data_IF_551215510044
#
_entry.id   IF_551215510044
#
_cell.length_a   1.000
_cell.length_b   1.000
_cell.length_c   1.000
_cell.angle_alpha   90.00
_cell.angle_beta   90.00
_cell.angle_gamma   90.00
#
_symmetry.space_group_name_H-M   'P 1'
#
loop_
_entity.id
_entity.type
_entity.pdbx_description
1 polymer ?
#
# COMPACT_ATOMS: atom_id res chain seq x y z
N UNK A 1 14.76 -48.01 -3.20
CA UNK A 1 15.60 -47.50 -1.91
C UNK A 1 16.86 -46.44 -2.05
N UNK A 2 16.61 -45.32 -2.58
CA UNK A 2 17.62 -44.78 -3.05
C UNK A 2 16.88 -43.56 -2.85
N UNK A 3 16.99 -42.68 -1.50
CA UNK A 3 16.34 -41.34 -2.50
C UNK A 3 17.22 -40.24 -0.61
N UNK A 4 18.62 -39.80 -1.37
CA UNK A 4 19.31 -39.22 -0.58
C UNK A 4 20.05 -38.43 -1.68
N UNK A 5 20.53 -37.23 -1.09
CA UNK A 5 21.29 -35.91 -2.26
C UNK A 5 20.32 -35.46 -3.07
N UNK A 6 19.93 -34.40 -2.52
CA UNK A 6 20.47 -33.29 -1.75
C UNK A 6 20.10 -32.35 -0.57
N UNK A 7 20.74 -32.40 0.31
CA UNK A 7 20.56 -30.94 1.10
C UNK A 7 21.72 -30.07 0.66
N UNK A 8 21.08 -28.64 0.30
CA UNK A 8 21.96 -27.13 0.04
C UNK A 8 20.62 -26.49 -0.23
N UNK A 9 20.48 -25.13 0.02
CA UNK A 9 21.63 -24.43 0.97
C UNK A 9 20.74 -23.16 1.31
N UNK A 10 20.55 -22.75 2.52
CA UNK A 10 21.01 -21.41 2.99
C UNK A 10 19.59 -20.94 1.78
N UNK A 11 18.58 -20.39 2.54
CA UNK A 11 17.84 -18.95 2.56
C UNK A 11 16.21 -18.97 3.51
N UNK A 12 17.23 -19.32 4.83
CA UNK A 12 17.14 -18.25 5.95
C UNK A 12 17.80 -17.06 5.94
N UNK A 13 17.49 -16.32 4.54
CA UNK A 13 17.75 -14.79 4.42
C UNK A 13 16.99 -14.07 5.80
N UNK A 14 18.24 -13.39 6.49
CA UNK A 14 17.15 -13.24 7.77
C UNK A 14 16.05 -12.49 7.54
N UNK A 15 15.07 -12.94 8.40
CA UNK A 15 13.70 -13.18 9.04
C UNK A 15 13.52 -11.72 9.51
N UNK A 16 14.04 -11.04 8.55
CA UNK A 16 13.76 -9.08 8.57
C UNK A 16 12.00 -9.37 8.25
N UNK A 17 11.83 -8.31 9.68
CA UNK A 17 10.11 -7.84 9.70
C UNK A 17 9.69 -6.99 8.18
N UNK A 18 9.39 -7.26 6.71
CA UNK A 18 9.35 -6.49 5.89
C UNK A 18 8.47 -5.34 6.18
N UNK A 19 7.27 -5.78 6.75
CA UNK A 19 6.34 -4.90 7.45
C UNK A 19 7.04 -3.68 8.23
N UNK A 20 8.00 -4.02 9.09
CA UNK A 20 8.76 -3.11 10.54
C UNK A 20 9.84 -2.87 9.58
N UNK A 21 10.45 -2.99 8.49
CA UNK A 21 11.13 -2.23 7.46
C UNK A 21 10.70 -0.97 6.64
N UNK A 22 9.54 -1.73 5.91
CA UNK A 22 8.75 -0.47 5.65
C UNK A 22 8.02 0.62 6.24
N UNK A 23 7.18 0.23 7.93
CA UNK A 23 7.07 1.17 8.72
C UNK A 23 7.90 2.08 8.72
N UNK A 24 9.05 1.90 9.45
CA UNK A 24 10.32 2.71 9.97
C UNK A 24 10.76 3.22 8.82
N UNK A 25 10.82 3.18 7.57
CA UNK A 25 11.34 3.61 6.12
C UNK A 25 10.79 5.19 6.67
N UNK A 26 11.66 6.06 6.02
CA UNK A 26 11.86 7.76 6.03
C UNK A 26 10.87 7.97 4.34
N UNK A 27 9.99 8.42 4.41
CA UNK A 27 9.68 9.20 2.96
C UNK A 27 10.94 10.02 2.22
N UNK A 28 11.40 10.84 3.10
CA UNK A 28 12.63 11.63 2.82
C UNK A 28 13.43 11.78 4.03
N UNK A 29 14.45 11.96 3.58
CA UNK A 29 15.86 11.84 4.39
C UNK A 29 15.89 12.94 5.48
N UNK A 30 15.45 14.28 5.19
CA UNK A 30 15.32 15.48 5.76
C UNK A 30 13.81 15.54 6.51
N UNK A 31 13.00 15.03 6.29
CA UNK A 31 11.68 15.70 7.31
C UNK A 31 11.66 14.46 8.82
N UNK A 32 12.27 13.40 8.57
CA UNK A 32 12.26 12.69 10.12
C UNK A 32 11.07 11.76 9.84
N UNK A 33 9.74 11.83 9.33
CA UNK A 33 9.00 10.99 9.14
C UNK A 33 8.94 9.88 8.20
N UNK A 34 8.26 8.84 8.78
CA UNK A 34 8.67 7.44 8.76
C UNK A 34 7.39 7.74 7.63
N UNK A 35 7.12 6.06 7.14
CA UNK A 35 5.82 5.70 6.48
C UNK A 35 4.89 5.50 7.42
N UNK A 36 5.06 5.30 8.76
CA UNK A 36 4.15 4.45 9.69
C UNK A 36 3.10 5.96 10.17
N UNK A 37 4.06 6.97 10.79
CA UNK A 37 3.71 8.01 11.13
C UNK A 37 3.20 9.15 9.71
N UNK A 38 3.22 9.17 8.77
CA UNK A 38 3.02 9.15 7.14
C UNK A 38 0.62 8.51 7.64
N UNK A 39 1.10 7.55 7.25
CA UNK A 39 -0.31 6.64 7.18
C UNK A 39 -1.12 6.56 8.22
N UNK A 40 -0.45 6.42 9.55
CA UNK A 40 -1.28 6.40 11.01
C UNK A 40 -1.93 8.11 11.19
N UNK A 41 -1.43 9.11 10.50
CA UNK A 41 -1.55 10.63 10.53
C UNK A 41 -2.99 10.90 9.65
N UNK A 42 -3.20 9.87 8.67
CA UNK A 42 -4.10 10.25 7.70
C UNK A 42 -5.76 9.68 8.43
N UNK A 43 -6.13 10.39 8.73
CA UNK A 43 -7.40 10.31 9.54
C UNK A 43 -9.03 9.60 8.93
N UNK A 44 -8.82 9.37 7.58
CA UNK A 44 -9.78 8.94 6.94
C UNK A 44 -9.53 7.72 6.29
N UNK A 45 -8.38 6.80 6.69
CA UNK A 45 -8.27 5.23 6.48
C UNK A 45 -8.87 4.83 7.69
N UNK A 46 -9.36 3.83 7.10
CA UNK A 46 -10.46 2.66 7.86
C UNK A 46 -9.79 1.43 7.82
N UNK A 47 -9.48 0.54 8.66
CA UNK A 47 -9.27 -1.25 8.36
C UNK A 47 -7.59 -0.98 7.57
N UNK A 48 -6.28 -0.51 8.33
CA UNK A 48 -5.43 -0.64 7.53
C UNK A 48 -4.83 -1.98 7.67
N UNK A 49 -4.26 -2.94 6.18
CA UNK A 49 -3.88 -4.24 6.19
C UNK A 49 -2.18 -3.94 5.81
N UNK A 50 -1.74 -4.98 6.18
CA UNK A 50 0.12 -5.26 5.66
C UNK A 50 -0.37 -6.46 5.48
N UNK A 51 0.63 -6.66 3.97
CA UNK A 51 0.84 -7.74 3.39
C UNK A 51 1.95 -7.99 2.80
N UNK A 52 2.48 -8.91 2.82
CA UNK A 52 3.57 -9.12 2.10
C UNK A 52 4.04 -10.26 1.18
N UNK A 53 4.30 -10.40 0.27
CA UNK A 53 4.75 -11.18 -1.20
C UNK A 53 5.62 -11.14 -2.34
N UNK A 54 5.87 -12.23 -2.79
CA UNK A 54 6.76 -12.05 -4.16
C UNK A 54 6.32 -11.32 -5.12
N UNK A 55 6.61 -10.43 -6.10
CA UNK A 55 6.06 -9.92 -7.58
C UNK A 55 6.92 -10.96 -8.09
N UNK A 56 6.32 -10.95 -9.53
CA UNK A 56 6.61 -11.57 -10.55
C UNK A 56 8.01 -11.74 -11.35
N UNK A 57 8.59 -10.61 -10.76
CA UNK A 57 10.11 -10.32 -10.95
C UNK A 57 10.82 -10.68 -9.77
N UNK A 58 10.14 -11.29 -8.71
CA UNK A 58 11.61 -12.02 -7.43
C UNK A 58 11.61 -11.04 -6.69
N UNK A 59 10.89 -10.03 -6.83
CA UNK A 59 11.30 -9.10 -5.51
C UNK A 59 10.36 -8.95 -4.44
N UNK A 60 10.80 -8.56 -3.14
CA UNK A 60 9.76 -8.54 -2.11
C UNK A 60 9.09 -7.22 -2.04
N UNK A 61 7.74 -7.55 -1.91
CA UNK A 61 6.94 -6.55 -2.03
C UNK A 61 6.03 -6.64 -0.67
N UNK A 62 5.69 -5.38 -0.08
CA UNK A 62 4.93 -5.07 1.01
C UNK A 62 3.88 -4.31 0.98
N UNK A 63 2.58 -4.42 0.83
CA UNK A 63 1.35 -3.71 0.37
C UNK A 63 0.68 -3.78 1.48
N UNK A 64 0.66 -2.44 1.49
CA UNK A 64 -0.35 -1.21 2.56
C UNK A 64 -1.76 -1.29 1.79
N UNK A 65 -3.03 -1.53 2.89
CA UNK A 65 -4.19 -1.75 2.19
C UNK A 65 -5.10 -0.76 3.14
N UNK A 66 -5.75 0.27 2.50
CA UNK A 66 -6.80 1.07 3.62
C UNK A 66 -7.99 1.27 2.77
N UNK A 67 -9.14 0.99 4.08
CA UNK A 67 -10.71 1.94 3.11
C UNK A 67 -10.29 3.38 3.23
N UNK A 68 -11.16 3.86 2.70
CA UNK A 68 -11.06 5.34 2.60
C UNK A 68 -12.54 5.34 3.16
N UNK A 69 -12.82 6.58 3.68
CA UNK A 69 -14.05 6.98 4.77
C UNK A 69 -14.58 7.63 3.56
N UNK A 70 -15.00 7.95 2.63
CA UNK A 70 -15.69 8.60 1.23
C UNK A 70 -16.84 9.72 2.06
N UNK A 71 -17.71 8.55 3.11
CA UNK A 71 -18.41 9.99 3.89
C UNK A 71 -18.20 11.32 4.45
N UNK A 72 -17.07 11.00 4.98
CA UNK A 72 -16.27 11.92 5.99
C UNK A 72 -15.43 12.76 4.73
N UNK A 73 -14.87 11.84 3.72
CA UNK A 73 -13.91 12.59 2.30
C UNK A 73 -14.26 13.38 1.51
N UNK A 74 -15.90 13.56 0.89
CA UNK A 74 -16.70 14.00 0.01
C UNK A 74 -17.37 15.34 0.89
N UNK A 75 -17.05 15.52 1.88
CA UNK A 75 -17.25 16.76 2.64
C UNK A 75 -16.63 17.96 2.65
N UNK A 76 -15.34 17.76 2.48
CA UNK A 76 -14.57 18.52 1.83
C UNK A 76 -14.71 18.87 0.27
N UNK A 77 -15.37 17.93 -0.61
CA UNK A 77 -15.34 18.40 -2.02
C UNK A 77 -15.89 18.87 -2.40
N UNK A 78 -15.93 19.79 -3.86
CA UNK A 78 -16.37 20.62 -4.21
C UNK A 78 -17.86 20.01 -4.97
N UNK A 79 -19.07 20.87 -4.65
CA UNK A 79 -20.39 20.07 -5.47
C UNK A 79 -19.63 19.47 -7.03
N UNK A 80 -20.02 18.06 -7.52
CA UNK A 80 -20.46 17.85 -8.36
C UNK A 80 -21.58 17.87 -8.80
N UNK A 81 -21.92 17.99 -10.12
CA UNK A 81 -23.20 17.72 -11.16
C UNK A 81 -24.09 16.69 -10.58
N UNK A 82 -25.37 16.60 -10.58
CA UNK A 82 -26.30 15.47 -9.60
C UNK A 82 -26.29 13.96 -10.82
N UNK A 83 -25.31 13.73 -11.85
CA UNK A 83 -25.26 12.82 -12.66
C UNK A 83 -23.84 12.12 -11.95
N UNK A 84 -23.29 12.86 -10.87
CA UNK A 84 -22.39 12.40 -9.95
C UNK A 84 -22.45 11.41 -8.82
N UNK A 85 -22.33 10.51 -8.56
CA UNK A 85 -22.64 9.55 -7.49
C UNK A 85 -21.30 9.56 -6.99
N UNK A 86 -21.09 9.26 -5.45
CA UNK A 86 -20.37 8.83 -4.87
C UNK A 86 -19.54 7.64 -4.97
N UNK A 87 -18.82 7.04 -4.88
CA UNK A 87 -18.63 5.32 -4.83
C UNK A 87 -19.58 5.24 -3.30
N UNK A 88 -19.93 3.60 -3.26
CA UNK A 88 -19.84 3.43 -1.92
C UNK A 88 -18.79 2.60 -0.61
N UNK A 89 -17.35 2.30 -1.69
CA UNK A 89 -16.30 2.23 -0.72
C UNK A 89 -15.08 2.35 -1.83
N UNK A 90 -14.27 3.08 -1.46
CA UNK A 90 -12.91 3.07 -1.98
C UNK A 90 -11.84 3.03 -1.15
N UNK A 91 -10.85 1.98 -1.71
CA UNK A 91 -9.31 1.56 -0.82
C UNK A 91 -8.26 2.28 -1.82
N UNK A 92 -7.45 2.17 -0.86
CA UNK A 92 -6.22 3.18 -1.05
C UNK A 92 -5.15 1.68 -0.83
N UNK A 93 -4.35 1.52 -2.52
CA UNK A 93 -2.94 0.41 -1.89
C UNK A 93 -1.95 0.98 -2.14
N UNK A 94 -0.86 1.24 -1.29
CA UNK A 94 0.45 1.40 -1.87
C UNK A 94 1.60 -0.02 -1.93
N UNK A 95 2.10 -0.26 -3.36
CA UNK A 95 3.23 -1.06 -3.30
C UNK A 95 4.71 -0.91 -2.76
N UNK A 96 5.37 -0.76 -1.94
CA UNK A 96 6.76 -0.80 -1.67
C UNK A 96 7.44 -1.93 -2.15
N UNK A 97 8.30 -2.27 -2.42
CA UNK A 97 9.37 -2.78 -3.38
C UNK A 97 10.67 -2.95 -1.97
N UNK A 98 11.54 -3.81 -1.90
CA UNK A 98 12.34 -4.44 -1.06
C UNK A 98 13.90 -4.67 -1.65
N UNK A 99 14.40 -3.82 -2.08
CA UNK A 99 15.70 -4.07 -2.69
C UNK A 99 16.88 -3.92 -2.10
N UNK A 100 18.02 -4.48 -1.92
CA UNK A 100 19.09 -3.95 -1.58
C UNK A 100 19.59 -3.48 -0.51
N UNK A 101 18.32 -3.51 0.54
CA UNK A 101 18.05 -2.92 1.77
C UNK A 101 17.43 -1.44 1.96
N UNK A 102 17.27 -0.95 0.57
CA UNK A 102 16.71 -0.06 0.69
C UNK A 102 15.12 -0.60 0.38
N UNK A 103 14.13 0.77 1.01
CA UNK A 103 12.61 0.63 0.03
C UNK A 103 12.38 1.51 -0.49
N UNK A 104 11.40 0.84 -1.42
CA UNK A 104 10.76 2.24 -2.65
C UNK A 104 9.57 2.09 -2.36
N UNK A 105 8.71 3.38 -2.80
CA UNK A 105 7.13 3.09 -3.48
C UNK A 105 7.51 2.75 -4.88
N UNK A 106 6.76 1.12 -5.43
CA UNK A 106 7.02 1.09 -6.62
C UNK A 106 5.27 1.51 -7.02
N UNK A 107 4.34 1.54 -6.45
CA UNK A 107 2.82 2.51 -6.94
C UNK A 107 1.94 2.39 -5.77
N UNK A 108 1.10 3.26 -6.17
CA UNK A 108 -0.27 3.36 -5.59
C UNK A 108 -1.38 3.34 -6.33
N UNK A 109 -2.62 2.84 -6.06
CA UNK A 109 -3.97 2.54 -6.90
C UNK A 109 -5.02 3.04 -5.58
N UNK A 110 -6.09 3.72 -6.26
CA UNK A 110 -7.50 3.76 -5.93
C UNK A 110 -8.47 2.54 -6.35
N UNK A 111 -8.96 1.87 -5.15
CA UNK A 111 -10.02 1.20 -6.14
C UNK A 111 -11.15 1.88 -5.74
N UNK A 112 -12.20 2.11 -6.53
CA UNK A 112 -13.51 2.56 -6.18
C UNK A 112 -14.60 1.63 -6.77
N UNK A 113 -15.95 1.35 -5.71
CA UNK A 113 -16.49 0.22 -6.02
C UNK A 113 -18.00 0.80 -5.52
N UNK A 114 -18.87 0.66 -6.49
CA UNK A 114 -20.54 1.58 -6.74
C UNK A 114 -21.01 0.03 -5.96
N UNK A 115 -22.54 0.26 -5.14
CA UNK A 115 -23.46 0.01 -4.57
C UNK A 115 -23.91 -1.49 -5.59
N UNK A 116 -24.01 -1.49 -6.92
CA UNK A 116 -24.12 -2.29 -7.90
C UNK A 116 -23.16 -3.40 -8.43
N UNK A 117 -21.89 -3.42 -7.70
CA UNK A 117 -20.48 -3.63 -7.90
C UNK A 117 -19.45 -3.74 -8.87
N UNK A 118 -19.76 -1.91 -9.48
CA UNK A 118 -19.36 -1.79 -10.56
C UNK A 118 -18.15 -0.90 -9.99
N UNK A 119 -16.67 -1.60 -10.34
CA UNK A 119 -15.52 -1.05 -10.22
C UNK A 119 -14.81 -0.08 -10.92
N UNK A 120 -14.06 0.81 -10.80
CA UNK A 120 -12.69 1.27 -11.26
C UNK A 120 -11.23 1.35 -10.60
N UNK A 121 -10.65 1.53 -10.98
CA UNK A 121 -9.06 1.21 -10.87
C UNK A 121 -8.29 2.48 -11.57
N UNK A 122 -7.77 3.55 -10.08
CA UNK A 122 -7.23 4.63 -10.84
C UNK A 122 -5.82 4.76 -10.03
N UNK A 123 -4.46 4.79 -10.95
CA UNK A 123 -3.38 5.15 -10.31
C UNK A 123 -3.11 6.11 -9.46
N UNK A 124 -2.90 6.30 -8.59
CA UNK A 124 -2.28 7.32 -7.42
C UNK A 124 -1.45 7.97 -8.31
N UNK A 125 -1.48 9.07 -8.87
CA UNK A 125 -0.18 9.82 -9.01
C UNK A 125 0.67 10.22 -8.04
N UNK A 126 1.82 10.81 -8.11
CA UNK A 126 2.89 11.06 -6.98
C UNK A 126 2.54 11.74 -5.90
N UNK A 127 1.78 12.95 -6.50
CA UNK A 127 1.63 13.72 -5.87
C UNK A 127 0.11 14.01 -4.84
N UNK A 128 -0.72 12.58 -4.82
CA UNK A 128 -1.59 12.40 -4.46
C UNK A 128 -1.05 11.30 -3.37
N UNK A 129 0.10 11.02 -3.52
CA UNK A 129 1.14 9.59 -2.60
C UNK A 129 1.44 10.27 -1.25
N UNK A 130 2.37 11.42 -1.98
CA UNK A 130 2.73 12.83 -0.76
C UNK A 130 2.08 13.49 0.13
N UNK A 131 0.91 13.25 -0.35
CA UNK A 131 -0.83 14.16 0.42
C UNK A 131 -0.86 13.09 1.39
N UNK A 132 -0.87 11.95 1.28
CA UNK A 132 -0.94 11.08 2.77
C UNK A 132 0.31 10.96 3.67
#
# INVERSE_FOLDING_TARGET
>A
MLLSIVLALAACVEEGDPVGMVRSARLAPDTGRTVEMALSAYSLFRNPVWETYVDADGRAVVRFVAEYDVSRGVADCPPVGPEVKPAARVFVTLRYVLEGGAVSLADGFIEAYSTTGYSAKYLAESGTVDRI
#
